data_IF_575439510967
#
_entry.id   IF_575439510967
#
_cell.length_a   1.000
_cell.length_b   1.000
_cell.length_c   1.000
_cell.angle_alpha   90.00
_cell.angle_beta   90.00
_cell.angle_gamma   90.00
#
_symmetry.space_group_name_H-M   'P 1'
#
loop_
_entity.id
_entity.type
_entity.pdbx_description
1 polymer ?
#
# COMPACT_ATOMS: atom_id res chain seq x y z
N UNK A 1 12.15 -0.23 -42.08
CA UNK A 1 10.77 0.65 -41.33
C UNK A 1 10.78 0.23 -39.69
N UNK A 2 11.29 1.53 -38.62
CA UNK A 2 11.50 1.50 -37.78
C UNK A 2 10.45 1.94 -36.90
N UNK A 3 9.83 0.70 -36.69
CA UNK A 3 8.13 0.75 -35.62
C UNK A 3 8.68 1.85 -34.30
N UNK A 4 8.24 3.10 -34.75
CA UNK A 4 8.49 3.86 -33.46
C UNK A 4 7.75 3.08 -32.37
N UNK A 5 8.70 3.38 -31.22
CA UNK A 5 8.01 2.67 -29.90
C UNK A 5 7.52 3.89 -29.20
N UNK A 6 6.63 4.15 -30.10
CA UNK A 6 5.54 5.30 -29.19
C UNK A 6 5.26 4.92 -28.09
N UNK A 7 5.87 4.86 -26.86
CA UNK A 7 4.92 5.11 -25.78
C UNK A 7 4.32 4.01 -24.88
N UNK A 8 4.41 2.89 -24.92
CA UNK A 8 3.68 1.86 -24.22
C UNK A 8 4.08 1.88 -22.60
N UNK A 9 3.14 2.84 -21.92
CA UNK A 9 3.26 2.99 -20.64
C UNK A 9 3.62 1.61 -19.65
N UNK A 10 3.00 0.45 -20.09
CA UNK A 10 3.09 -1.02 -19.93
C UNK A 10 3.61 -1.50 -20.83
N UNK A 11 5.11 -1.51 -21.20
CA UNK A 11 6.42 -2.40 -21.43
C UNK A 11 6.44 -3.66 -20.64
N UNK A 12 6.36 -4.91 -21.58
CA UNK A 12 6.72 -6.47 -21.12
C UNK A 12 7.70 -6.25 -19.68
N UNK A 13 9.04 -5.77 -19.75
CA UNK A 13 9.76 -4.97 -18.73
C UNK A 13 9.12 -4.51 -17.62
N UNK A 14 8.14 -4.00 -17.94
CA UNK A 14 6.98 -3.16 -16.60
C UNK A 14 6.14 -4.18 -16.39
N UNK A 15 5.67 -4.98 -17.04
CA UNK A 15 4.86 -6.08 -16.10
C UNK A 15 5.43 -7.04 -15.59
N UNK A 16 6.81 -7.20 -16.05
CA UNK A 16 7.53 -8.52 -15.15
C UNK A 16 8.11 -7.32 -13.98
N UNK A 17 8.52 -6.77 -14.29
CA UNK A 17 8.84 -5.60 -12.68
C UNK A 17 7.44 -5.86 -11.71
N UNK A 18 5.95 -5.50 -12.27
CA UNK A 18 4.95 -5.05 -11.45
C UNK A 18 4.85 -6.67 -10.90
N UNK A 19 4.82 -7.82 -11.41
CA UNK A 19 4.84 -8.84 -10.98
C UNK A 19 5.91 -9.37 -9.87
N UNK A 20 7.12 -9.37 -10.36
CA UNK A 20 7.84 -9.05 -9.30
C UNK A 20 7.86 -8.20 -8.12
N UNK A 21 7.63 -7.29 -8.01
CA UNK A 21 7.58 -6.62 -6.66
C UNK A 21 6.02 -6.81 -6.21
N UNK A 22 5.06 -6.99 -6.43
CA UNK A 22 3.92 -7.17 -6.51
C UNK A 22 3.97 -9.01 -5.57
N UNK A 23 4.91 -9.43 -6.13
CA UNK A 23 4.96 -11.56 -5.06
C UNK A 23 5.89 -10.89 -4.19
N UNK A 24 6.85 -10.14 -4.00
CA UNK A 24 7.93 -9.40 -3.27
C UNK A 24 6.98 -9.17 -1.97
N UNK A 25 6.00 -7.90 -2.25
CA UNK A 25 5.67 -8.05 -1.21
C UNK A 25 4.51 -8.65 -0.46
N UNK A 26 3.63 -9.58 -1.25
CA UNK A 26 2.71 -10.84 -1.24
C UNK A 26 3.79 -11.68 -0.19
N UNK A 27 5.05 -11.88 -0.36
CA UNK A 27 5.66 -12.93 0.33
C UNK A 27 6.11 -12.29 1.93
N UNK A 28 6.52 -10.70 1.77
CA UNK A 28 6.82 -10.01 2.75
C UNK A 28 5.21 -9.94 4.11
N UNK A 29 4.22 -10.05 3.61
CA UNK A 29 3.32 -9.57 4.14
C UNK A 29 3.00 -10.97 4.91
N UNK A 30 3.22 -12.09 4.64
CA UNK A 30 3.28 -13.33 5.61
C UNK A 30 4.07 -13.31 6.50
N UNK A 31 4.92 -12.63 6.72
CA UNK A 31 6.22 -12.20 7.72
C UNK A 31 5.05 -11.63 8.65
N UNK A 32 4.48 -11.92 9.49
CA UNK A 32 3.48 -10.91 10.32
C UNK A 32 4.55 -10.86 11.83
N UNK A 33 4.80 -9.59 12.57
CA UNK A 33 4.91 -9.23 13.41
C UNK A 33 4.12 -9.33 14.79
N UNK A 34 2.96 -8.73 14.41
CA UNK A 34 1.73 -8.64 15.07
C UNK A 34 0.78 -8.39 14.28
N UNK A 35 -0.26 -9.16 14.79
CA UNK A 35 -1.86 -9.25 14.31
C UNK A 35 -3.20 -9.08 14.72
N UNK A 36 -4.14 -8.48 14.87
CA UNK A 36 -4.72 -7.61 15.18
C UNK A 36 -6.03 -8.11 14.86
N UNK A 37 -7.15 -8.69 15.82
CA UNK A 37 -8.64 -8.89 15.13
C UNK A 37 -8.80 -7.90 13.95
N UNK A 38 -9.91 -8.51 12.97
CA UNK A 38 -10.40 -7.95 11.94
C UNK A 38 -9.62 -7.63 10.39
N UNK A 39 -8.24 -8.38 10.41
CA UNK A 39 -7.58 -8.47 9.51
C UNK A 39 -5.99 -7.09 9.82
N UNK A 40 -5.91 -6.38 10.58
CA UNK A 40 -5.09 -5.56 10.81
C UNK A 40 -3.61 -6.15 11.54
N UNK A 41 -2.83 -5.55 10.40
CA UNK A 41 -1.31 -6.06 10.79
C UNK A 41 -0.15 -5.51 10.35
N UNK A 42 0.86 -5.87 11.40
CA UNK A 42 1.99 -4.95 11.22
C UNK A 42 3.37 -6.46 10.47
N UNK A 43 3.42 -5.85 9.12
CA UNK A 43 4.29 -6.91 8.65
C UNK A 43 5.87 -6.85 9.02
N UNK A 44 6.50 -7.45 7.67
CA UNK A 44 7.88 -7.32 7.82
C UNK A 44 7.98 -6.13 6.82
N UNK A 45 7.31 -5.22 6.43
CA UNK A 45 7.82 -4.20 5.16
C UNK A 45 6.93 -4.72 4.06
N UNK A 46 5.82 -5.01 3.96
CA UNK A 46 5.25 -5.36 2.92
C UNK A 46 4.80 -4.67 2.35
N UNK A 47 4.45 -3.15 2.35
CA UNK A 47 4.36 -2.00 1.35
C UNK A 47 5.34 -1.50 0.75
N UNK A 48 6.90 -1.22 1.17
CA UNK A 48 8.23 -1.00 0.66
C UNK A 48 8.10 -1.44 -0.93
N UNK A 49 7.87 -2.69 -1.58
CA UNK A 49 8.36 -3.27 -2.73
C UNK A 49 7.30 -2.06 -3.37
N UNK A 50 6.17 -2.03 -2.98
CA UNK A 50 4.81 -1.19 -3.81
C UNK A 50 5.60 -0.02 -4.14
N UNK A 51 5.84 0.48 -2.40
CA UNK A 51 5.81 2.35 -2.77
C UNK A 51 7.12 2.29 -3.82
N UNK A 52 8.53 1.78 -3.56
CA UNK A 52 9.64 1.84 -4.67
C UNK A 52 8.91 1.67 -5.93
N UNK A 53 8.43 0.64 -6.50
CA UNK A 53 7.98 0.53 -7.80
C UNK A 53 7.23 2.26 -8.08
N UNK A 54 6.27 2.02 -7.40
CA UNK A 54 5.95 3.44 -7.48
C UNK A 54 6.50 4.59 -7.84
N UNK A 55 7.64 5.01 -6.66
CA UNK A 55 8.73 5.70 -6.78
C UNK A 55 9.82 5.66 -8.23
N UNK A 56 9.88 5.04 -8.92
CA UNK A 56 10.33 4.27 -9.72
C UNK A 56 9.80 4.47 -10.90
N UNK A 57 9.01 4.08 -11.29
CA UNK A 57 7.80 4.20 -12.06
C UNK A 57 6.81 5.37 -12.89
N UNK A 58 6.83 6.17 -11.24
CA UNK A 58 6.13 7.10 -11.55
C UNK A 58 4.64 6.59 -11.02
N UNK A 59 3.02 7.45 -11.25
CA UNK A 59 2.09 7.19 -10.69
C UNK A 59 1.08 6.30 -11.36
N UNK A 60 1.24 5.62 -12.66
CA UNK A 60 0.56 5.11 -13.45
C UNK A 60 0.69 4.13 -13.45
N UNK A 61 2.14 3.21 -13.29
CA UNK A 61 2.86 2.21 -12.70
C UNK A 61 2.29 1.74 -11.30
N UNK A 62 2.28 2.93 -10.95
CA UNK A 62 2.23 2.85 -8.78
C UNK A 62 0.83 2.16 -8.56
N UNK A 63 0.44 3.01 -9.08
CA UNK A 63 -1.44 3.19 -8.88
C UNK A 63 -1.86 1.55 -9.22
N UNK A 64 -1.29 1.32 -10.35
CA UNK A 64 -1.79 -0.03 -11.07
C UNK A 64 -1.19 -1.40 -10.02
N UNK A 65 0.10 -1.08 -10.02
CA UNK A 65 0.63 -2.32 -9.20
C UNK A 65 0.39 -2.16 -7.78
N UNK A 66 0.14 -1.07 -7.23
CA UNK A 66 -0.63 -1.22 -6.15
C UNK A 66 -2.14 -1.99 -5.86
N UNK A 67 -2.98 -1.32 -6.87
CA UNK A 67 -4.21 -1.69 -6.91
C UNK A 67 -4.21 -3.35 -7.31
N UNK A 68 -3.57 -3.78 -7.71
CA UNK A 68 -3.40 -5.40 -8.08
C UNK A 68 -2.92 -6.03 -6.77
N UNK A 69 -1.80 -5.35 -6.10
CA UNK A 69 -1.33 -5.88 -4.43
C UNK A 69 -2.47 -5.87 -3.54
N UNK A 70 -3.41 -4.99 -3.76
CA UNK A 70 -4.67 -5.09 -3.03
C UNK A 70 -5.44 -5.95 -3.67
N UNK A 71 -5.87 -6.46 -4.58
CA UNK A 71 -6.76 -7.65 -5.27
C UNK A 71 -5.64 -8.99 -4.59
N UNK A 72 -5.15 -9.16 -4.73
CA UNK A 72 -3.96 -10.20 -3.68
C UNK A 72 -4.08 -10.34 -2.86
N UNK A 73 -3.99 -9.18 -1.93
CA UNK A 73 -4.52 -9.50 -0.54
C UNK A 73 -6.05 -9.70 -0.26
N UNK A 74 -6.51 -9.64 -0.65
CA UNK A 74 -7.61 -10.22 -1.13
C UNK A 74 -8.07 -10.93 -0.45
N UNK A 75 -6.99 -12.29 -1.73
CA UNK A 75 -7.47 -13.25 -1.99
C UNK A 75 -6.22 -13.82 -0.93
N UNK A 76 -5.46 -13.64 -0.75
CA UNK A 76 -4.86 -14.30 0.51
C UNK A 76 -5.18 -14.45 2.21
N UNK A 77 -6.12 -12.99 2.34
CA UNK A 77 -6.45 -12.85 3.64
C UNK A 77 -7.50 -11.40 3.37
N UNK A 78 -8.97 -12.45 2.67
CA UNK A 78 -10.31 -11.94 2.84
C UNK A 78 -10.42 -12.04 4.23
N UNK A 79 -10.84 -10.61 4.09
CA UNK A 79 -11.72 -9.72 4.94
C UNK A 79 -13.02 -8.77 4.69
N UNK A 80 -14.42 -10.31 4.57
CA UNK A 80 -15.29 -9.57 3.38
C UNK A 80 -16.67 -9.55 4.62
N UNK A 81 -17.27 -8.49 4.81
CA UNK A 81 -19.09 -8.15 5.06
C UNK A 81 -19.55 -7.77 4.12
N UNK A 82 -18.63 -6.35 3.12
CA UNK A 82 -19.58 -5.83 2.41
C UNK A 82 -19.00 -5.69 1.09
N UNK A 83 -19.76 -5.45 0.10
CA UNK A 83 -18.94 -5.40 -1.86
C UNK A 83 -18.07 -3.85 -1.07
N UNK A 84 -18.65 -2.88 -0.88
CA UNK A 84 -18.29 -1.69 -0.56
C UNK A 84 -16.96 -1.39 0.33
N UNK A 85 -17.09 -2.28 1.22
CA UNK A 85 -16.30 -2.76 2.66
C UNK A 85 -15.11 -3.08 2.02
N UNK A 86 -14.88 -3.97 0.73
CA UNK A 86 -13.99 -5.24 0.20
C UNK A 86 -13.17 -3.89 -0.99
N UNK A 87 -13.68 -3.37 -1.42
CA UNK A 87 -13.30 -1.97 -2.50
C UNK A 87 -12.68 -1.11 -1.22
N UNK A 88 -13.01 -0.35 -0.51
CA UNK A 88 -12.08 0.53 0.45
C UNK A 88 -10.83 -0.05 1.05
N UNK A 89 -11.28 -1.54 1.66
CA UNK A 89 -9.87 -1.87 2.24
C UNK A 89 -8.80 -2.57 1.55
N UNK A 90 -9.22 -3.05 -0.18
CA UNK A 90 -8.15 -3.96 -0.77
C UNK A 90 -7.81 -3.01 -1.88
N UNK A 91 -8.80 -2.99 -2.74
CA UNK A 91 -7.90 -2.14 -4.06
C UNK A 91 -8.10 -1.05 -3.95
N UNK A 92 -8.82 -0.22 -2.90
CA UNK A 92 -8.55 1.38 -2.84
C UNK A 92 -7.62 1.95 -1.70
N UNK A 93 -7.46 1.19 -0.72
CA UNK A 93 -6.23 1.70 0.14
C UNK A 93 -4.99 0.90 -0.44
N UNK A 94 -5.09 -0.02 -0.59
CA UNK A 94 -3.73 -0.22 -1.62
C UNK A 94 -3.58 0.59 -2.58
N UNK A 95 -4.11 0.51 -3.45
CA UNK A 95 -4.19 1.61 -4.30
C UNK A 95 -3.21 2.97 -4.68
N UNK A 96 -3.53 3.70 -2.94
CA UNK A 96 -3.27 4.93 -3.02
C UNK A 96 -1.64 4.75 -2.18
N UNK A 97 -1.41 4.04 -1.92
CA UNK A 97 0.15 3.48 -1.89
C UNK A 97 0.67 3.82 -3.73
N UNK A 98 0.37 4.30 -4.31
CA UNK A 98 0.81 4.24 -5.78
C UNK A 98 0.77 6.00 -5.90
N UNK A 99 0.12 6.82 -4.93
CA UNK A 99 0.37 8.13 -4.86
C UNK A 99 1.65 8.62 -4.54
N UNK A 100 2.48 7.69 -3.93
CA UNK A 100 4.24 7.73 -3.59
C UNK A 100 4.93 8.06 -5.22
N UNK A 101 4.25 8.16 -6.43
CA UNK A 101 4.97 7.75 -7.85
C UNK A 101 5.12 9.43 -8.50
N UNK A 102 4.06 10.28 -7.47
CA UNK A 102 3.85 11.59 -8.15
C UNK A 102 5.02 12.18 -7.23
N UNK A 103 5.53 12.09 -6.42
CA UNK A 103 6.95 12.58 -5.63
C UNK A 103 8.06 12.05 -5.54
N UNK A 104 8.56 11.50 -7.19
CA UNK A 104 9.44 10.88 -6.90
C UNK A 104 11.02 11.78 -6.51
N UNK A 105 10.62 13.44 -6.48
CA UNK A 105 11.64 14.18 -6.24
C UNK A 105 12.00 14.22 -4.83
N UNK A 106 10.83 14.26 -4.10
CA UNK A 106 10.40 13.77 -2.62
C UNK A 106 9.95 12.71 -1.87
N UNK A 107 10.65 11.63 -2.02
CA UNK A 107 10.31 10.17 -1.63
C UNK A 107 9.66 10.05 -0.19
N UNK A 108 10.15 10.76 0.63
CA UNK A 108 9.60 10.31 1.90
C UNK A 108 8.29 11.06 2.08
N UNK A 109 7.72 11.92 1.20
CA UNK A 109 6.76 12.64 1.09
C UNK A 109 5.36 11.99 0.88
N UNK A 110 5.95 11.37 -0.82
CA UNK A 110 5.07 10.71 -1.21
C UNK A 110 4.76 9.25 -0.62
N UNK A 111 5.73 9.00 0.11
CA UNK A 111 5.16 7.65 0.81
C UNK A 111 4.83 7.61 1.72
N UNK A 112 4.70 8.92 2.72
CA UNK A 112 3.82 9.28 3.56
C UNK A 112 2.41 9.82 3.14
N UNK A 113 2.26 10.60 2.24
CA UNK A 113 0.81 10.66 1.40
C UNK A 113 0.29 9.22 1.36
N UNK A 114 1.19 8.40 0.54
CA UNK A 114 0.40 7.26 -0.18
C UNK A 114 -0.27 6.42 1.51
N UNK A 115 0.70 6.20 2.48
CA UNK A 115 0.32 5.59 3.88
C UNK A 115 -0.72 6.48 4.25
N UNK A 116 -0.80 7.60 4.67
CA UNK A 116 -2.14 8.52 5.15
C UNK A 116 -3.34 8.30 4.05
N UNK A 117 -3.23 8.28 2.35
CA UNK A 117 -4.19 7.88 2.10
C UNK A 117 -4.80 5.90 2.19
N UNK A 118 -4.06 5.12 2.38
CA UNK A 118 -4.44 4.25 3.16
C UNK A 118 -5.32 4.23 4.27
N UNK A 119 -4.56 4.88 5.27
CA UNK A 119 -5.35 4.88 6.35
C UNK A 119 -6.82 5.39 6.12
N UNK A 120 -7.05 6.38 5.59
CA UNK A 120 -7.91 7.03 5.27
C UNK A 120 -8.88 6.39 4.53
N UNK A 121 -8.78 5.40 3.79
CA UNK A 121 -9.41 4.59 3.46
C UNK A 121 -10.07 3.27 4.17
N UNK A 122 -8.99 2.60 4.91
CA UNK A 122 -9.56 1.92 6.04
C UNK A 122 -9.90 2.58 7.24
N UNK A 123 -9.71 3.92 7.43
CA UNK A 123 -10.49 4.38 8.10
C UNK A 123 -12.45 5.20 8.25
N UNK A 124 -12.37 5.08 6.83
CA UNK A 124 -13.29 5.23 6.36
C UNK A 124 -14.23 4.71 6.58
N UNK A 125 -13.69 2.77 6.19
CA UNK A 125 -14.55 1.56 5.83
C UNK A 125 -14.81 1.17 7.11
N UNK A 126 -13.29 1.13 8.16
CA UNK A 126 -13.86 0.93 9.69
C UNK A 126 -14.84 1.56 10.01
N UNK A 127 -15.25 2.91 10.12
CA UNK A 127 -16.32 3.98 10.48
C UNK A 127 -17.85 3.65 10.14
N UNK A 128 -18.05 2.78 8.98
CA UNK A 128 -19.53 2.56 8.39
C UNK A 128 -19.59 1.14 8.93
N UNK A 129 -18.39 0.10 8.46
CA UNK A 129 -18.69 -1.28 8.11
C UNK A 129 -18.25 -1.67 8.88
N UNK A 130 -17.57 -1.74 10.39
CA UNK A 130 -17.21 -2.74 11.44
C UNK A 130 -17.36 -1.47 12.71
N UNK A 131 -18.22 -0.81 13.16
CA UNK A 131 -18.97 0.04 14.08
C UNK A 131 -19.17 -0.57 15.06
N UNK A 132 -20.10 -2.23 14.77
CA UNK A 132 -20.50 -3.45 15.64
C UNK A 132 -19.36 -3.72 16.71
N UNK A 133 -18.05 -3.84 16.21
CA UNK A 133 -16.97 -3.80 16.38
C UNK A 133 -15.84 -2.85 17.57
N UNK A 134 -16.71 -2.27 17.94
CA UNK A 134 -16.32 -0.74 18.46
C UNK A 134 -16.91 -1.51 19.91
N UNK A 135 -15.68 -1.19 21.12
CA UNK A 135 -16.81 -1.07 22.99
C UNK A 135 -17.56 -0.39 23.41
N UNK A 136 -18.47 -1.20 23.58
CA UNK A 136 -19.35 0.19 24.52
C UNK A 136 -18.53 0.80 24.85
N UNK A 137 -19.44 2.15 25.15
CA UNK A 137 -19.46 3.59 25.06
C UNK A 137 -17.94 4.49 24.18
N UNK A 138 -17.47 3.61 23.30
CA UNK A 138 -16.55 3.95 22.36
C UNK A 138 -17.47 4.33 20.91
N UNK A 139 -17.23 5.76 20.76
CA UNK A 139 -17.46 5.97 19.54
C UNK A 139 -17.23 5.26 18.45
N UNK A 140 -17.97 4.96 16.99
CA UNK A 140 -17.02 4.25 15.63
C UNK A 140 -16.01 5.10 15.39
N UNK A 141 -16.34 6.38 15.38
CA UNK A 141 -15.04 7.16 14.77
C UNK A 141 -13.55 6.99 15.51
N UNK A 142 -13.55 7.07 16.68
CA UNK A 142 -12.35 7.06 17.87
C UNK A 142 -12.15 5.53 17.64
N UNK A 143 -13.00 4.42 17.64
CA UNK A 143 -12.47 3.24 17.50
C UNK A 143 -11.76 2.76 16.16
N UNK A 144 -12.31 2.92 14.52
CA UNK A 144 -11.92 3.07 13.70
C UNK A 144 -10.30 3.94 13.54
N UNK A 145 -10.40 5.04 13.82
CA UNK A 145 -8.65 6.02 13.83
C UNK A 145 -7.77 4.98 15.12
N UNK A 146 -8.07 5.00 16.04
CA UNK A 146 -7.17 3.95 16.89
C UNK A 146 -6.56 2.84 16.35
N UNK A 147 -8.04 2.04 15.79
CA UNK A 147 -7.18 0.98 15.02
C UNK A 147 -6.48 0.82 14.27
N UNK A 148 -6.87 1.57 13.07
CA UNK A 148 -6.13 1.63 12.10
C UNK A 148 -5.11 2.50 11.53
N UNK A 149 -4.71 3.42 12.75
CA UNK A 149 -3.88 4.47 13.18
C UNK A 149 -2.64 3.71 14.08
N UNK A 150 -2.98 2.74 15.09
CA UNK A 150 -2.00 1.99 15.46
C UNK A 150 -1.37 1.11 14.38
N UNK A 151 -2.02 -0.15 13.70
CA UNK A 151 -1.11 -0.57 12.87
C UNK A 151 -0.08 0.33 12.40
N UNK A 152 -0.94 1.15 11.21
CA UNK A 152 -0.46 1.55 10.00
C UNK A 152 0.63 2.81 10.34
N UNK A 153 0.58 3.46 11.53
CA UNK A 153 1.75 4.46 11.84
C UNK A 153 3.31 3.03 12.43
N UNK A 154 2.89 2.21 12.85
CA UNK A 154 4.16 1.49 12.93
C UNK A 154 4.45 1.20 11.75
N UNK A 155 3.71 0.25 10.67
CA UNK A 155 3.70 0.21 9.17
C UNK A 155 4.36 1.13 8.42
N UNK A 156 3.80 2.34 8.75
CA UNK A 156 4.77 3.72 7.97
C UNK A 156 5.87 4.19 8.73
N UNK A 157 6.15 3.88 9.89
CA UNK A 157 7.45 4.11 10.34
C UNK A 157 8.40 3.28 9.37
N UNK A 158 8.23 1.91 9.50
CA UNK A 158 9.08 0.92 8.67
C UNK A 158 9.02 1.09 7.33
N UNK A 159 8.09 1.32 6.75
CA UNK A 159 8.65 1.83 5.05
C UNK A 159 9.05 3.08 4.98
N UNK A 160 8.87 4.39 5.77
CA UNK A 160 9.41 5.62 5.79
C UNK A 160 10.91 5.05 5.98
N UNK A 161 11.20 4.66 7.23
CA UNK A 161 12.49 4.52 7.76
C UNK A 161 13.60 3.48 6.44
N UNK A 162 12.74 2.43 6.26
CA UNK A 162 13.46 1.90 5.28
C UNK A 162 13.68 2.01 3.71
N UNK A 163 12.76 3.26 2.90
CA UNK A 163 12.32 4.29 1.73
C UNK A 163 14.17 5.49 2.41
N UNK A 164 13.80 6.00 3.46
CA UNK A 164 15.10 6.66 3.99
C UNK A 164 16.28 6.02 3.45
N UNK A 165 16.62 4.40 3.98
CA UNK A 165 17.65 4.40 4.28
C UNK A 165 17.77 3.90 2.61
N UNK A 166 17.50 3.04 1.70
CA UNK A 166 17.69 3.15 0.66
C UNK A 166 17.96 4.29 -0.68
N UNK A 167 17.45 5.53 -0.08
CA UNK A 167 17.58 6.57 -0.76
C UNK A 167 18.92 7.44 -0.32
N UNK A 168 19.59 7.12 1.34
CA UNK A 168 20.88 7.40 1.56
C UNK A 168 21.80 6.33 0.88
N UNK A 169 21.65 5.24 0.58
CA UNK A 169 22.52 4.17 0.05
C UNK A 169 22.75 4.71 -1.56
N UNK A 170 22.17 5.54 -1.85
CA UNK A 170 22.19 5.81 -3.09
C UNK A 170 21.49 4.52 -4.35
N UNK A 171 20.59 3.57 -3.66
CA UNK A 171 19.99 2.57 -4.86
C UNK A 171 18.91 2.79 -5.08
N UNK A 172 18.03 4.16 -4.64
CA UNK A 172 16.82 4.68 -5.22
C UNK A 172 17.60 5.48 -6.77
N UNK A 173 18.37 5.84 -6.58
CA UNK A 173 19.10 6.75 -7.74
C UNK A 173 19.86 6.02 -8.79
N UNK A 174 20.42 4.70 -8.70
CA UNK A 174 20.48 3.75 -9.24
C UNK A 174 19.77 3.26 -10.54
N UNK A 175 18.04 3.31 -9.75
CA UNK A 175 17.06 2.52 -10.47
C UNK A 175 16.21 3.56 -10.88
N UNK A 176 15.88 4.47 -10.47
CA UNK A 176 15.06 5.77 -10.82
C UNK A 176 16.12 6.62 -11.82
#
# INVERSE_FOLDING_TARGET
>A
MKLSSTGRIFSTKIIAETVMFVALATVLSYIKIFSLPQGGSITAASMVPILWLALRRGPKVGLFAATIYGIVQLVVEPVIFNPVQVLLDYPVAFGLLGVAGFFKNSPLIGVSLGITGRFFAHFLSGVVFFATFAPEGIHPVIYSAVYNGGYLLIEGIISIYIIYLLQASKVLKIYM
#
